data_IF_174229253762
#
_entry.id   IF_174229253762
#
_cell.length_a   1.000
_cell.length_b   1.000
_cell.length_c   1.000
_cell.angle_alpha   90.00
_cell.angle_beta   90.00
_cell.angle_gamma   90.00
#
_symmetry.space_group_name_H-M   'P 1'
#
loop_
_entity.id
_entity.type
_entity.pdbx_description
1 polymer ?
#
# COMPACT_ATOMS: atom_id res chain seq x y z
N UNK A 1 14.08 51.96 -12.88
CA UNK A 1 14.85 51.01 -11.75
C UNK A 1 14.63 49.21 -11.17
N UNK A 2 13.63 48.94 -12.23
CA UNK A 2 13.22 47.81 -11.69
C UNK A 2 13.04 46.46 -12.62
N UNK A 3 13.72 46.69 -13.63
CA UNK A 3 13.71 45.38 -15.23
C UNK A 3 15.32 44.59 -14.52
N UNK A 4 16.32 44.88 -14.01
CA UNK A 4 17.55 43.83 -13.76
C UNK A 4 17.44 42.86 -12.24
N UNK A 5 16.13 43.21 -11.68
CA UNK A 5 15.82 42.25 -10.56
C UNK A 5 15.05 41.13 -10.80
N UNK A 6 14.48 41.41 -11.72
CA UNK A 6 13.70 40.27 -12.39
C UNK A 6 14.36 39.56 -13.37
N UNK A 7 15.08 39.48 -14.00
CA UNK A 7 16.37 39.20 -14.99
C UNK A 7 16.91 38.10 -14.07
N UNK A 8 17.68 38.60 -12.87
CA UNK A 8 18.36 37.32 -11.88
C UNK A 8 17.72 36.48 -11.36
N UNK A 9 15.74 36.48 -11.07
CA UNK A 9 15.15 36.19 -10.56
C UNK A 9 14.98 34.98 -11.36
N UNK A 10 14.54 35.19 -12.22
CA UNK A 10 14.34 33.94 -13.68
C UNK A 10 15.38 33.28 -13.88
N UNK A 11 16.42 33.68 -13.98
CA UNK A 11 18.19 33.11 -14.22
C UNK A 11 18.02 32.01 -13.05
N UNK A 12 18.06 32.35 -11.84
CA UNK A 12 18.37 31.73 -10.55
C UNK A 12 17.03 30.98 -10.76
N UNK A 13 16.19 30.85 -10.94
CA UNK A 13 14.72 29.92 -11.24
C UNK A 13 15.19 28.94 -11.97
N UNK A 14 15.73 29.08 -13.53
CA UNK A 14 15.97 27.96 -14.56
C UNK A 14 17.07 27.51 -13.83
N UNK A 15 18.46 27.92 -13.07
CA UNK A 15 19.68 26.94 -12.72
C UNK A 15 19.23 26.08 -11.30
N UNK A 16 17.82 26.74 -10.72
CA UNK A 16 17.22 25.51 -9.60
C UNK A 16 16.85 24.51 -10.32
N UNK A 17 15.93 24.78 -11.71
CA UNK A 17 15.48 23.82 -12.39
C UNK A 17 16.19 22.85 -13.13
N UNK A 18 17.68 23.31 -13.38
CA UNK A 18 18.29 22.49 -14.40
C UNK A 18 18.82 21.73 -13.54
N UNK A 19 19.50 22.29 -12.15
CA UNK A 19 20.14 21.28 -11.11
C UNK A 19 19.74 20.24 -10.62
N UNK A 20 17.88 20.16 -10.81
CA UNK A 20 16.78 19.69 -10.52
C UNK A 20 16.60 18.64 -11.16
N UNK A 21 16.84 19.27 -12.61
CA UNK A 21 16.14 17.84 -13.15
C UNK A 21 17.87 17.06 -13.57
N UNK A 22 19.14 17.51 -13.40
CA UNK A 22 20.28 17.06 -13.34
C UNK A 22 19.97 15.46 -12.04
N UNK A 23 19.52 16.36 -11.11
CA UNK A 23 19.56 15.48 -9.94
C UNK A 23 19.08 14.07 -10.30
N UNK A 24 17.64 14.81 -10.67
CA UNK A 24 16.54 13.50 -11.00
C UNK A 24 17.27 12.65 -12.04
N UNK A 25 17.70 12.88 -13.33
CA UNK A 25 18.17 11.85 -14.37
C UNK A 25 19.17 11.21 -13.38
N UNK A 26 20.03 11.77 -12.48
CA UNK A 26 21.05 10.87 -11.91
C UNK A 26 20.33 9.78 -10.99
N UNK A 27 19.26 10.25 -10.28
CA UNK A 27 18.80 9.46 -9.15
C UNK A 27 18.20 8.42 -10.55
N UNK A 28 17.43 8.49 -11.23
CA UNK A 28 16.39 7.58 -12.16
C UNK A 28 17.67 6.74 -12.48
N UNK A 29 19.05 7.22 -13.76
CA UNK A 29 20.37 6.23 -13.77
C UNK A 29 20.48 5.39 -12.78
N UNK A 30 20.56 5.60 -11.37
CA UNK A 30 21.14 4.93 -10.37
C UNK A 30 19.82 3.58 -10.02
N UNK A 31 19.01 4.16 -9.95
CA UNK A 31 17.48 3.68 -9.16
C UNK A 31 16.93 2.54 -10.41
N UNK A 32 17.15 2.70 -11.46
CA UNK A 32 17.28 1.66 -12.80
C UNK A 32 17.94 0.45 -12.96
N UNK A 33 19.79 1.02 -12.78
CA UNK A 33 20.70 0.25 -12.40
C UNK A 33 20.14 -0.55 -11.26
N UNK A 34 20.20 -0.18 -10.05
CA UNK A 34 20.05 -0.71 -9.17
C UNK A 34 19.07 -2.16 -8.77
N UNK A 35 17.60 -1.67 -9.47
CA UNK A 35 16.55 -2.20 -9.68
C UNK A 35 16.47 -3.52 -10.81
N UNK A 36 17.90 -3.25 -11.25
CA UNK A 36 18.04 -4.27 -12.48
C UNK A 36 17.15 -4.13 -13.92
N UNK A 37 16.88 -2.78 -13.97
CA UNK A 37 15.86 -2.11 -14.73
C UNK A 37 16.53 -1.71 -16.10
N UNK A 38 17.90 -2.62 -16.40
CA UNK A 38 18.98 -2.15 -17.61
C UNK A 38 19.41 -3.34 -18.46
N UNK A 39 19.40 -2.99 -19.21
CA UNK A 39 20.73 -3.93 -20.53
C UNK A 39 22.19 -3.65 -20.28
N UNK A 40 22.68 -4.99 -19.59
CA UNK A 40 24.22 -4.91 -19.14
C UNK A 40 24.88 -5.64 -20.67
N UNK A 41 25.67 -4.93 -20.90
CA UNK A 41 27.00 -5.54 -21.96
C UNK A 41 27.99 -5.60 -21.65
N UNK A 42 28.54 -6.55 -21.64
CA UNK A 42 30.13 -6.86 -21.09
C UNK A 42 31.22 -6.51 -22.28
N UNK A 43 31.75 -5.43 -22.37
CA UNK A 43 32.47 -4.97 -23.45
C UNK A 43 33.99 -5.59 -22.78
N UNK A 44 35.28 -5.00 -23.83
CA UNK A 44 36.59 -5.46 -23.95
C UNK A 44 37.14 -3.83 -22.89
N UNK A 45 36.54 -3.04 -23.05
CA UNK A 45 36.90 -1.89 -21.60
C UNK A 45 36.04 -2.08 -20.61
N UNK A 46 35.21 -3.19 -20.91
CA UNK A 46 34.59 -2.96 -19.51
C UNK A 46 32.84 -3.00 -19.48
N UNK A 47 31.71 -3.37 -18.41
CA UNK A 47 30.51 -3.35 -18.30
C UNK A 47 29.79 -2.34 -18.70
N UNK A 48 29.11 -2.31 -20.21
CA UNK A 48 28.12 -1.18 -20.71
C UNK A 48 26.92 -1.27 -20.05
N UNK A 49 26.72 -0.29 -19.34
CA UNK A 49 24.67 -0.61 -18.62
C UNK A 49 23.87 0.21 -19.17
N UNK A 50 23.01 0.52 -19.86
CA UNK A 50 22.00 1.08 -20.64
C UNK A 50 20.77 0.81 -19.93
N UNK A 51 19.76 2.19 -19.51
CA UNK A 51 18.72 2.58 -18.69
C UNK A 51 17.69 2.97 -19.44
N UNK A 52 16.71 2.89 -19.25
CA UNK A 52 15.55 3.80 -19.97
C UNK A 52 16.00 4.92 -19.98
N UNK A 53 15.61 5.47 -20.76
CA UNK A 53 16.03 7.03 -20.91
C UNK A 53 15.05 7.93 -20.24
N UNK A 54 15.67 9.15 -19.58
CA UNK A 54 14.80 10.15 -19.51
C UNK A 54 14.85 10.76 -20.44
N UNK A 55 13.57 11.43 -21.18
CA UNK A 55 13.42 12.18 -21.64
C UNK A 55 13.12 13.70 -22.09
N UNK A 56 12.05 14.00 -21.00
CA UNK A 56 11.93 14.72 -20.55
C UNK A 56 10.60 14.79 -19.15
N UNK A 57 11.45 16.06 -18.67
CA UNK A 57 10.83 16.39 -17.09
C UNK A 57 10.25 17.67 -16.99
N UNK A 58 8.90 17.15 -16.36
CA UNK A 58 8.59 18.39 -16.07
C UNK A 58 8.22 18.64 -14.47
N UNK A 59 9.26 19.68 -14.37
CA UNK A 59 9.11 20.49 -12.62
C UNK A 59 7.55 20.78 -12.33
N UNK A 60 7.27 20.81 -11.31
CA UNK A 60 5.98 20.92 -10.95
C UNK A 60 5.33 20.07 -10.00
N UNK A 61 4.01 20.39 -9.24
CA UNK A 61 3.02 19.27 -8.52
C UNK A 61 2.44 18.39 -9.82
N UNK A 62 1.94 17.26 -9.67
CA UNK A 62 3.29 16.72 -9.56
C UNK A 62 4.10 16.41 -10.68
N UNK A 63 5.59 15.94 -10.28
CA UNK A 63 6.24 15.90 -10.98
C UNK A 63 6.66 14.82 -11.88
N UNK A 64 6.80 15.21 -13.48
CA UNK A 64 6.60 14.27 -14.30
C UNK A 64 7.59 13.75 -15.66
N UNK A 65 7.90 12.91 -15.14
CA UNK A 65 8.93 12.23 -16.04
C UNK A 65 8.27 11.33 -17.40
N UNK A 66 8.90 11.76 -18.52
CA UNK A 66 8.56 11.14 -20.02
C UNK A 66 10.14 10.05 -19.84
N UNK A 67 9.50 8.80 -20.10
CA UNK A 67 10.81 7.95 -19.82
C UNK A 67 10.08 6.76 -21.77
N UNK A 68 11.49 7.05 -21.93
CA UNK A 68 11.91 5.85 -23.33
C UNK A 68 12.58 4.80 -22.74
N UNK A 69 11.39 3.90 -23.27
CA UNK A 69 11.67 1.97 -22.88
C UNK A 69 12.69 1.60 -23.45
N UNK A 70 13.65 0.48 -22.83
CA UNK A 70 14.54 0.35 -24.01
C UNK A 70 13.82 -0.84 -24.69
N UNK A 71 14.44 -1.06 -26.01
CA UNK A 71 13.95 -2.11 -26.87
C UNK A 71 13.43 -3.36 -26.46
N UNK A 72 12.33 -3.91 -26.80
CA UNK A 72 11.17 -5.15 -26.18
C UNK A 72 11.38 -5.25 -24.59
N UNK A 73 11.01 -3.97 -24.17
CA UNK A 73 10.62 -3.51 -22.58
C UNK A 73 9.46 -3.43 -22.57
N UNK A 74 8.67 -3.84 -21.32
CA UNK A 74 7.47 -3.58 -21.17
C UNK A 74 7.03 -2.41 -20.24
N UNK A 75 6.33 -2.05 -20.78
CA UNK A 75 5.37 -1.21 -19.35
C UNK A 75 5.20 -1.95 -17.71
N UNK A 76 5.30 -3.15 -17.98
CA UNK A 76 4.56 -4.02 -16.77
C UNK A 76 6.10 -4.30 -15.73
N UNK A 77 7.15 -4.25 -17.00
CA UNK A 77 9.07 -4.35 -16.33
C UNK A 77 9.13 -2.90 -15.27
N UNK A 78 8.77 -2.04 -15.70
CA UNK A 78 8.75 -0.69 -14.99
C UNK A 78 7.95 -0.78 -13.76
N UNK A 79 6.54 -0.88 -13.82
CA UNK A 79 5.52 -1.33 -13.11
C UNK A 79 5.98 -1.73 -11.82
N UNK A 80 6.89 -3.29 -12.58
CA UNK A 80 7.26 -4.67 -11.22
C UNK A 80 8.28 -3.71 -10.24
N UNK A 81 9.11 -2.69 -10.83
CA UNK A 81 10.20 -2.36 -9.63
C UNK A 81 9.79 -0.81 -9.49
N UNK A 82 8.62 0.02 -9.82
CA UNK A 82 8.55 0.99 -9.41
C UNK A 82 8.33 1.45 -7.80
N UNK A 83 7.94 0.38 -7.16
CA UNK A 83 8.11 0.89 -5.65
C UNK A 83 9.84 0.85 -5.27
N UNK A 84 10.40 -0.12 -6.06
CA UNK A 84 11.69 0.10 -5.78
C UNK A 84 12.79 1.33 -5.45
N UNK A 85 12.52 2.00 -7.16
CA UNK A 85 12.72 2.98 -7.31
C UNK A 85 11.95 4.56 -6.80
N UNK A 86 10.85 4.57 -6.33
CA UNK A 86 10.20 5.30 -6.01
C UNK A 86 11.23 6.56 -4.65
N UNK A 87 11.98 5.93 -3.77
CA UNK A 87 12.00 6.42 -2.65
C UNK A 87 13.64 7.67 -3.65
N UNK A 88 13.76 6.66 -4.50
CA UNK A 88 15.24 6.95 -4.85
C UNK A 88 15.15 8.94 -5.21
N UNK A 89 13.53 8.52 -5.78
CA UNK A 89 13.11 9.72 -6.78
C UNK A 89 12.55 10.64 -5.35
N UNK A 90 12.53 10.92 -4.38
CA UNK A 90 12.24 11.49 -3.23
C UNK A 90 10.33 11.36 -3.30
N UNK A 91 9.80 10.20 -4.36
CA UNK A 91 8.38 9.69 -3.84
C UNK A 91 8.16 8.47 -3.35
N UNK A 92 6.58 9.19 -2.77
CA UNK A 92 6.18 7.15 -2.31
C UNK A 92 6.10 5.93 -3.05
N UNK A 93 5.46 6.42 -4.24
CA UNK A 93 5.01 5.81 -5.23
C UNK A 93 5.21 6.22 -6.78
N UNK A 94 5.41 5.43 -7.36
CA UNK A 94 5.09 6.22 -9.01
C UNK A 94 4.01 5.52 -9.97
N UNK A 95 2.97 6.72 -10.32
CA UNK A 95 2.33 6.47 -11.32
C UNK A 95 2.82 6.23 -13.09
N UNK A 96 2.91 4.62 -12.93
CA UNK A 96 2.92 4.73 -14.43
C UNK A 96 2.01 4.01 -15.86
N UNK A 97 1.87 5.35 -16.60
CA UNK A 97 1.15 4.96 -17.45
C UNK A 97 2.11 4.83 -19.01
N UNK A 98 1.08 4.32 -20.02
CA UNK A 98 1.56 4.07 -21.19
C UNK A 98 1.65 5.87 -21.94
N UNK A 99 3.06 6.30 -22.94
CA UNK A 99 2.56 6.92 -23.89
C UNK A 99 3.23 6.76 -25.12
N UNK A 100 2.32 6.07 -25.81
CA UNK A 100 2.36 5.97 -27.20
C UNK A 100 2.93 4.34 -26.87
N UNK A 101 4.11 3.66 -27.52
CA UNK A 101 4.81 2.39 -27.84
C UNK A 101 5.79 2.03 -27.29
N UNK A 102 6.37 3.49 -27.31
CA UNK A 102 8.11 3.17 -26.35
C UNK A 102 8.08 4.26 -25.52
N UNK A 103 7.45 4.96 -24.91
CA UNK A 103 7.65 5.65 -24.17
C UNK A 103 6.49 5.48 -22.91
N UNK A 104 6.80 5.95 -21.43
CA UNK A 104 5.96 5.75 -20.37
C UNK A 104 6.16 6.83 -19.67
N UNK A 105 4.93 7.41 -19.04
CA UNK A 105 4.54 8.35 -18.43
C UNK A 105 4.73 8.15 -16.81
N UNK A 106 5.78 8.87 -16.18
CA UNK A 106 6.05 8.38 -15.12
C UNK A 106 5.58 9.81 -13.75
N UNK A 107 4.29 9.34 -13.25
CA UNK A 107 4.08 10.50 -12.60
C UNK A 107 4.73 10.29 -11.01
N UNK A 108 5.13 11.15 -10.03
CA UNK A 108 5.72 11.20 -8.83
C UNK A 108 4.90 11.48 -7.52
N UNK A 109 4.54 10.64 -6.58
CA UNK A 109 3.62 11.12 -5.85
C UNK A 109 3.99 10.68 -4.31
N UNK A 110 3.67 12.22 -3.86
CA UNK A 110 4.62 12.48 -2.77
C UNK A 110 3.50 12.23 -1.62
N UNK A 111 2.47 11.30 -1.80
CA UNK A 111 1.49 10.32 -1.08
C UNK A 111 1.32 9.25 -1.15
N UNK A 112 0.80 7.92 -0.97
CA UNK A 112 0.13 6.86 -1.18
C UNK A 112 -0.91 6.90 -1.68
N UNK A 113 -1.42 6.87 -2.65
CA UNK A 113 -2.93 6.98 -2.90
C UNK A 113 -3.96 5.82 -2.44
N UNK A 114 -2.87 4.83 -1.79
CA UNK A 114 -3.60 3.61 -1.05
C UNK A 114 -4.03 4.34 0.35
N UNK A 115 -2.63 5.09 1.01
CA UNK A 115 -3.14 5.39 2.24
C UNK A 115 -4.03 5.83 2.86
N UNK A 116 -5.11 4.93 3.07
CA UNK A 116 -6.23 5.13 3.52
C UNK A 116 -7.22 3.93 4.12
N UNK A 117 -8.48 3.91 4.89
CA UNK A 117 -9.37 2.99 5.01
C UNK A 117 -10.35 2.84 4.06
N UNK A 118 -10.94 1.66 3.34
CA UNK A 118 -12.04 1.78 2.51
C UNK A 118 -13.25 1.11 3.00
N UNK A 119 -14.16 1.70 3.55
CA UNK A 119 -15.51 2.24 4.42
C UNK A 119 -16.04 0.95 3.74
N UNK A 120 -16.93 -0.10 4.36
CA UNK A 120 -17.96 -1.36 3.07
C UNK A 120 -19.15 -0.64 3.99
N UNK A 121 -19.87 -0.50 2.36
CA UNK A 121 -21.43 0.17 2.65
C UNK A 121 -21.96 -1.52 3.52
N UNK A 122 -22.53 -1.20 4.50
CA UNK A 122 -23.79 -2.90 4.59
C UNK A 122 -24.88 -1.89 4.88
N UNK A 123 -25.81 -2.92 4.68
CA UNK A 123 -26.20 -4.12 3.69
C UNK A 123 -25.35 -3.72 2.10
N UNK A 124 -24.49 -4.76 1.55
CA UNK A 124 -24.16 -4.56 0.11
C UNK A 124 -25.59 -4.66 -0.18
N UNK A 125 -25.06 -4.44 -2.00
CA UNK A 125 -26.34 -4.55 -2.52
C UNK A 125 -25.90 -5.96 -3.29
N UNK A 126 -27.51 -6.78 -3.31
CA UNK A 126 -27.64 -7.95 -3.69
C UNK A 126 -26.59 -8.16 -5.29
N UNK A 127 -25.93 -9.22 -5.33
CA UNK A 127 -24.86 -9.67 -6.45
C UNK A 127 -23.71 -9.32 -6.54
N UNK A 128 -23.49 -8.22 -6.35
CA UNK A 128 -22.12 -6.97 -6.38
C UNK A 128 -21.42 -7.63 -4.96
N UNK A 129 -20.08 -7.30 -5.15
CA UNK A 129 -19.17 -6.95 -3.85
C UNK A 129 -18.14 -6.03 -4.14
N UNK A 130 -17.56 -5.35 -3.60
CA UNK A 130 -17.11 -3.88 -3.35
C UNK A 130 -15.84 -5.03 -3.04
N UNK A 131 -14.78 -4.73 -3.67
CA UNK A 131 -13.18 -5.42 -3.75
C UNK A 131 -12.18 -4.33 -2.81
N UNK A 132 -12.61 -3.21 -2.76
CA UNK A 132 -11.74 -2.09 -2.79
C UNK A 132 -11.79 -0.99 -3.18
N UNK A 133 -10.35 0.02 -3.48
CA UNK A 133 -10.11 1.09 -4.18
C UNK A 133 -9.03 1.02 -5.07
N UNK A 134 -8.99 1.24 -6.15
CA UNK A 134 -8.05 1.68 -7.35
C UNK A 134 -7.44 2.32 -6.80
N UNK A 135 -5.97 3.30 -7.09
CA UNK A 135 -4.89 4.52 -7.16
C UNK A 135 -5.62 5.46 -7.94
N UNK A 136 -6.74 5.70 -8.58
CA UNK A 136 -7.69 6.63 -8.81
C UNK A 136 -9.15 6.57 -7.77
N UNK A 137 -9.13 6.36 -6.85
CA UNK A 137 -10.00 6.12 -6.07
C UNK A 137 -11.49 5.44 -6.60
N UNK A 138 -11.33 5.09 -7.48
CA UNK A 138 -12.51 4.04 -7.82
C UNK A 138 -13.10 2.83 -7.59
N UNK A 139 -13.73 2.59 -6.58
CA UNK A 139 -14.67 1.44 -6.56
C UNK A 139 -14.13 0.39 -7.52
N UNK A 140 -13.47 -0.89 -6.94
CA UNK A 140 -13.42 -1.82 -7.60
C UNK A 140 -14.73 -2.70 -7.44
N UNK A 141 -15.59 -2.82 -7.93
CA UNK A 141 -16.70 -3.83 -7.86
C UNK A 141 -16.79 -5.33 -8.68
N UNK A 142 -17.17 -5.91 -8.26
CA UNK A 142 -16.97 -7.73 -8.75
C UNK A 142 -18.43 -8.19 -8.66
N UNK A 143 -18.99 -8.49 -9.71
CA UNK A 143 -20.05 -9.71 -9.28
C UNK A 143 -19.85 -11.15 -9.04
N UNK A 144 -20.55 -11.40 -8.24
CA UNK A 144 -20.13 -12.96 -7.08
C UNK A 144 -20.88 -13.88 -8.08
N UNK A 145 -22.13 -13.33 -9.02
CA UNK A 145 -22.86 -14.81 -9.62
C UNK A 145 -22.56 -14.99 -11.32
N UNK A 146 -21.98 -13.52 -11.69
CA UNK A 146 -21.54 -13.57 -13.17
C UNK A 146 -20.34 -13.96 -13.37
N UNK A 147 -19.65 -12.84 -12.58
CA UNK A 147 -18.05 -12.49 -12.86
C UNK A 147 -17.09 -13.97 -12.54
N UNK A 148 -17.73 -14.68 -11.37
CA UNK A 148 -16.48 -15.77 -10.49
C UNK A 148 -16.94 -16.30 -9.72
N UNK A 149 -16.86 -17.85 -10.43
CA UNK A 149 -16.82 -19.18 -9.64
C UNK A 149 -16.41 -19.09 -8.52
N UNK A 150 -15.24 -19.12 -8.65
CA UNK A 150 -13.68 -19.17 -7.54
C UNK A 150 -13.06 -18.04 -7.05
N UNK A 151 -12.72 -17.41 -5.69
CA UNK A 151 -11.36 -17.14 -5.57
C UNK A 151 -11.01 -17.55 -4.32
N UNK A 152 -9.43 -17.43 -4.64
CA UNK A 152 -8.61 -17.72 -4.04
C UNK A 152 -7.50 -16.39 -3.78
N UNK A 153 -7.45 -16.22 -2.06
CA UNK A 153 -7.25 -15.06 -1.41
C UNK A 153 -5.67 -15.73 -0.41
N UNK A 154 -4.07 -15.24 -1.34
CA UNK A 154 -2.83 -15.03 -0.74
C UNK A 154 -2.26 -13.87 -0.32
N UNK A 155 -1.17 -14.15 0.71
CA UNK A 155 -0.08 -13.26 0.56
C UNK A 155 -0.03 -13.38 2.77
N UNK A 156 1.19 -12.98 2.69
CA UNK A 156 1.90 -13.00 4.28
C UNK A 156 1.00 -12.49 5.54
N UNK A 157 1.40 -13.02 6.75
CA UNK A 157 0.91 -12.57 7.99
C UNK A 157 1.18 -11.31 8.16
N UNK A 158 -0.07 -10.12 8.43
CA UNK A 158 -0.30 -8.86 8.65
C UNK A 158 -0.91 -8.25 6.66
N UNK A 159 -0.55 -9.10 5.72
CA UNK A 159 -0.83 -8.48 5.08
C UNK A 159 -2.31 -8.45 4.51
N UNK A 160 -3.38 -8.19 5.71
CA UNK A 160 -4.83 -7.79 5.20
C UNK A 160 -5.69 -8.60 4.74
N UNK A 161 -5.52 -10.04 4.26
CA UNK A 161 -6.16 -11.17 3.79
C UNK A 161 -7.18 -11.55 4.81
N UNK A 162 -7.15 -11.58 5.97
CA UNK A 162 -8.42 -12.09 6.90
C UNK A 162 -9.07 -10.59 6.77
N UNK A 163 -9.08 -9.42 6.77
CA UNK A 163 -9.50 -8.29 6.42
C UNK A 163 -10.45 -8.09 5.60
N UNK A 164 -10.07 -8.50 4.17
CA UNK A 164 -10.80 -8.83 2.86
C UNK A 164 -11.46 -9.21 3.17
N UNK A 165 -10.94 -11.18 3.43
CA UNK A 165 -11.69 -12.06 3.53
C UNK A 165 -13.29 -11.62 4.28
N UNK A 166 -13.55 -10.96 5.58
CA UNK A 166 -13.76 -10.99 6.69
C UNK A 166 -15.01 -9.69 5.68
N UNK A 167 -14.75 -8.71 4.75
CA UNK A 167 -15.29 -7.36 4.04
C UNK A 167 -16.24 -8.16 3.29
N UNK A 168 -15.37 -9.49 2.72
CA UNK A 168 -16.41 -10.25 1.16
C UNK A 168 -17.44 -10.75 2.11
N UNK A 169 -16.74 -11.81 3.08
CA UNK A 169 -17.79 -12.30 3.88
C UNK A 169 -19.42 -11.57 4.58
N UNK A 170 -18.87 -10.26 4.93
CA UNK A 170 -19.75 -9.40 5.65
C UNK A 170 -21.39 -8.62 4.45
N UNK A 171 -20.12 -8.82 3.53
CA UNK A 171 -21.18 -8.23 2.15
C UNK A 171 -21.79 -9.67 1.66
N UNK A 172 -21.57 -10.20 1.26
CA UNK A 172 -22.01 -11.66 0.90
C UNK A 172 -23.11 -12.37 1.82
N UNK A 173 -23.01 -12.00 3.28
CA UNK A 173 -23.89 -12.71 4.41
C UNK A 173 -25.30 -11.76 4.20
N UNK A 174 -25.02 -10.22 3.78
CA UNK A 174 -26.52 -9.71 3.38
C UNK A 174 -27.14 -9.69 2.49
N UNK A 175 -26.79 -10.76 1.30
CA UNK A 175 -27.60 -11.17 0.12
C UNK A 175 -28.22 -12.43 0.23
N UNK A 176 -29.31 -12.47 -0.02
CA UNK A 176 -30.49 -13.37 -0.07
C UNK A 176 -29.86 -14.70 -0.50
N UNK A 177 -29.67 -14.30 -1.62
CA UNK A 177 -29.02 -15.71 -2.34
C UNK A 177 -27.99 -16.49 -2.08
N UNK A 178 -27.35 -16.11 -1.10
CA UNK A 178 -26.14 -16.59 -0.55
C UNK A 178 -25.91 -17.23 0.88
N UNK A 179 -26.09 -18.73 0.67
CA UNK A 179 -26.12 -18.84 1.96
C UNK A 179 -24.54 -19.75 2.45
N UNK A 180 -23.93 -18.50 3.10
CA UNK A 180 -22.34 -19.19 3.77
C UNK A 180 -21.83 -20.79 4.66
N UNK A 181 -20.89 -21.36 3.60
CA UNK A 181 -20.66 -22.38 4.60
C UNK A 181 -19.11 -22.15 4.57
N UNK A 182 -18.53 -23.26 6.02
CA UNK A 182 -17.10 -22.61 6.00
C UNK A 182 -16.75 -23.88 6.48
N UNK A 183 -15.60 -24.08 6.33
CA UNK A 183 -14.57 -24.97 7.02
C UNK A 183 -13.49 -24.27 7.48
N UNK A 184 -12.47 -24.71 8.82
CA UNK A 184 -11.62 -24.06 9.55
C UNK A 184 -10.59 -25.06 9.84
N UNK A 185 -9.41 -25.51 9.86
CA UNK A 185 -8.72 -26.12 10.43
C UNK A 185 -7.59 -25.41 11.50
N UNK A 186 -7.47 -23.92 11.83
CA UNK A 186 -7.18 -24.03 13.15
C UNK A 186 -8.31 -22.71 13.77
N UNK A 187 -8.34 -22.53 15.17
CA UNK A 187 -9.08 -21.75 16.05
C UNK A 187 -8.67 -20.17 16.12
N UNK A 188 -7.86 -19.71 15.47
CA UNK A 188 -7.01 -18.44 15.73
C UNK A 188 -7.53 -17.19 14.52
N UNK A 189 -7.80 -17.77 13.27
CA UNK A 189 -8.26 -17.06 12.37
C UNK A 189 -9.92 -15.79 12.64
N UNK A 190 -10.70 -16.75 12.92
CA UNK A 190 -12.09 -16.20 13.18
C UNK A 190 -12.73 -16.61 14.38
N UNK A 191 -13.35 -15.21 14.50
CA UNK A 191 -14.50 -15.31 15.50
C UNK A 191 -15.84 -15.39 15.39
N UNK A 192 -16.56 -15.76 15.88
CA UNK A 192 -18.33 -16.27 14.75
C UNK A 192 -18.47 -14.78 15.06
N UNK A 193 -19.12 -15.07 13.34
CA UNK A 193 -20.02 -14.38 12.78
C UNK A 193 -21.38 -14.56 13.22
N UNK A 194 -22.05 -13.85 14.28
CA UNK A 194 -23.15 -14.56 14.63
C UNK A 194 -24.45 -13.44 14.06
N UNK A 195 -25.57 -14.33 13.63
CA UNK A 195 -26.79 -13.85 13.14
C UNK A 195 -27.10 -12.70 13.42
N UNK A 196 -26.39 -11.64 13.57
CA UNK A 196 -26.97 -10.40 14.16
C UNK A 196 -26.29 -9.16 13.27
N UNK A 197 -26.30 -8.61 12.25
CA UNK A 197 -25.04 -7.73 11.67
C UNK A 197 -25.12 -6.18 11.59
N UNK A 198 -26.00 -5.92 12.98
CA UNK A 198 -25.93 -5.00 13.42
C UNK A 198 -25.26 -4.06 14.32
N UNK A 199 -24.00 -5.40 14.92
CA UNK A 199 -22.97 -5.02 16.13
C UNK A 199 -21.73 -5.57 15.57
N UNK A 200 -21.41 -4.08 15.14
CA UNK A 200 -19.74 -3.89 15.34
C UNK A 200 -19.00 -4.07 14.28
N UNK A 201 -18.54 -3.20 13.36
CA UNK A 201 -17.44 -2.60 12.96
C UNK A 201 -16.73 -1.83 14.01
N UNK A 202 -15.72 -1.85 14.78
CA UNK A 202 -14.82 -1.17 15.52
C UNK A 202 -13.74 -1.50 15.55
N UNK A 203 -12.48 -0.55 15.21
CA UNK A 203 -11.35 -0.89 14.58
C UNK A 203 -10.44 -1.72 15.95
N UNK A 204 -9.84 -2.22 15.00
CA UNK A 204 -8.10 -2.53 16.12
C UNK A 204 -7.75 -1.19 16.66
N UNK A 205 -7.94 -1.33 17.70
CA UNK A 205 -7.16 -0.41 18.80
C UNK A 205 -6.03 -0.55 19.01
N UNK A 206 -4.89 0.28 18.99
CA UNK A 206 -3.72 0.07 19.09
C UNK A 206 -3.04 -0.25 20.64
N UNK A 207 -2.99 -1.66 20.81
CA UNK A 207 -2.08 -1.97 21.85
C UNK A 207 -1.76 -0.54 22.86
N UNK A 208 -1.92 -0.59 24.23
CA UNK A 208 -1.75 0.29 25.34
C UNK A 208 -0.12 0.16 25.76
N UNK A 209 0.59 1.18 25.42
CA UNK A 209 2.22 0.79 26.47
C UNK A 209 1.54 0.04 27.47
N UNK A 210 2.68 -0.55 27.57
CA UNK A 210 3.05 -1.60 29.19
C UNK A 210 3.11 -0.68 30.35
N UNK A 211 2.14 -1.19 31.15
CA UNK A 211 2.67 -0.49 32.47
C UNK A 211 3.91 -1.32 33.26
N UNK A 212 4.86 0.02 33.68
CA UNK A 212 6.24 -0.91 34.11
C UNK A 212 6.29 -1.69 35.12
N UNK A 213 6.95 -2.66 35.17
CA UNK A 213 7.17 -3.59 36.36
C UNK A 213 7.77 -3.09 37.46
N UNK A 214 7.31 -2.50 38.54
CA UNK A 214 8.34 -2.85 39.71
C UNK A 214 8.27 -3.92 40.63
N UNK A 215 9.50 -3.86 40.48
CA UNK A 215 10.55 -4.83 41.09
C UNK A 215 10.12 -4.52 42.95
N UNK A 216 10.86 -5.77 43.80
CA UNK A 216 10.08 -5.86 45.04
C UNK A 216 10.50 -5.29 46.21
N UNK A 217 9.51 -4.91 46.87
CA UNK A 217 9.81 -4.76 48.54
C UNK A 217 9.50 -5.95 49.60
N UNK A 218 10.50 -6.24 50.22
CA UNK A 218 9.99 -7.16 51.75
C UNK A 218 10.05 -6.26 52.96
N UNK A 219 10.21 -7.10 53.74
CA UNK A 219 9.21 -7.76 54.70
C UNK A 219 8.42 -7.03 55.97
N UNK A 220 7.34 -7.35 56.12
CA UNK A 220 6.53 -6.44 57.01
C UNK A 220 5.40 -7.34 57.68
N UNK A 221 5.64 -7.52 59.41
CA UNK A 221 4.83 -8.65 60.23
C UNK A 221 3.72 -7.89 60.28
N UNK A 222 2.72 -8.83 60.67
CA UNK A 222 1.54 -8.46 61.82
C UNK A 222 0.18 -9.58 61.21
N UNK A 223 0.37 -10.29 62.09
CA UNK A 223 -1.27 -11.32 62.89
C UNK A 223 -2.64 -10.64 62.05
N UNK A 224 -3.34 -11.64 62.15
CA UNK A 224 -4.88 -12.25 61.94
C UNK A 224 -5.58 -13.38 61.22
N UNK A 225 -5.93 -14.41 62.17
CA UNK A 225 -5.89 -15.82 62.01
C UNK A 225 -7.20 -15.84 61.44
N UNK A 226 -7.76 -16.90 60.79
CA UNK A 226 -8.75 -16.90 60.08
C UNK A 226 -10.01 -17.90 60.28
N UNK A 227 -10.97 -17.55 59.54
CA UNK A 227 -12.45 -18.51 59.61
C UNK A 227 -12.74 -19.18 58.81
N UNK A 228 -13.05 -20.14 58.88
CA UNK A 228 -13.79 -21.63 58.78
C UNK A 228 -15.10 -21.40 57.90
N UNK A 229 -15.12 -22.18 56.96
CA UNK A 229 -16.49 -23.23 56.88
C UNK A 229 -18.32 -22.56 56.42
N UNK A 230 -18.75 -22.86 55.84
CA UNK A 230 -20.09 -23.41 55.65
C UNK A 230 -20.41 -23.36 53.97
N UNK A 231 -21.26 -24.17 53.56
CA UNK A 231 -21.45 -25.81 53.47
C UNK A 231 -22.30 -25.91 52.16
N UNK A 232 -22.23 -26.77 51.62
CA UNK A 232 -22.72 -27.58 50.64
C UNK A 232 -25.10 -27.41 50.25
N UNK A 233 -25.13 -27.65 49.36
CA UNK A 233 -26.39 -27.83 48.79
C UNK A 233 -27.68 -27.37 49.05
N UNK A 234 -28.56 -27.49 48.53
CA UNK A 234 -29.39 -28.64 47.32
C UNK A 234 -28.83 -28.31 46.41
#
# INVERSE_FOLDING_TARGET
>A
MGREMGFWTARQERALDEREVDALWWAWRQACEGAGLCTRVDTVTGPTVTVPRLVDVVLGPPVVLTVQLLPGQLLGDLRRVALRIAPHLGAVALRVTALGQIHARIELLGADPLDGTVGLPLPAAPGRVLLGRDETARDLVQSWADDVAHTIVQGVTRSGKSVFTYGLLSQLAADPLVTPLRQRPHRAALAPVRRDPARRVAGLRRRRPGRPRSAPAGPGRGHGRPDLLDACRP
#
